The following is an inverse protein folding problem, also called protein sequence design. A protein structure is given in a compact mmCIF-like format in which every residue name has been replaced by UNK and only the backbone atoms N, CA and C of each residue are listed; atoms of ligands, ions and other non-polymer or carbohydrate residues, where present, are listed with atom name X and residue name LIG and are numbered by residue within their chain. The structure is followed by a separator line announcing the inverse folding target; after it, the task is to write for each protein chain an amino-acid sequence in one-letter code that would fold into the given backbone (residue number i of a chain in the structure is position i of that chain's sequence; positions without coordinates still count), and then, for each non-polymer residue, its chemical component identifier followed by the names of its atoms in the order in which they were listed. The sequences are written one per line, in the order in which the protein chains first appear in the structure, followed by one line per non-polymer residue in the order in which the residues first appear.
data_IF_609687046248
#
_entry.id   IF_609687046248
#
_cell.length_a   1.000
_cell.length_b   1.000
_cell.length_c   1.000
_cell.angle_alpha   90.00
_cell.angle_beta   90.00
_cell.angle_gamma   90.00
#
_symmetry.space_group_name_H-M   'P 1'
#
loop_
_entity.id
_entity.type
_entity.pdbx_description
1 polymer ?
#
# COMPACT_ATOMS: atom_id res chain seq x y z
N UNK A 1 -26.20 -4.84 10.94
CA UNK A 1 -24.67 -4.36 10.40
C UNK A 1 -23.61 -4.86 11.92
N UNK A 2 -22.82 -5.25 11.34
CA UNK A 2 -21.37 -5.54 11.73
C UNK A 2 -20.40 -5.19 11.89
N UNK A 3 -20.13 -4.51 13.13
CA UNK A 3 -19.16 -3.70 13.64
C UNK A 3 -17.98 -4.70 14.13
N UNK A 4 -16.98 -4.26 14.23
CA UNK A 4 -15.52 -4.99 14.82
C UNK A 4 -16.07 -4.79 16.47
N UNK A 5 -15.78 -5.78 17.59
CA UNK A 5 -15.80 -5.34 18.87
C UNK A 5 -14.50 -4.83 19.54
N UNK A 6 -13.09 -5.16 18.81
CA UNK A 6 -11.86 -4.46 18.69
C UNK A 6 -11.09 -4.86 17.86
N UNK A 7 -9.78 -3.83 17.22
CA UNK A 7 -9.14 -3.89 16.49
C UNK A 7 -7.37 -4.08 16.95
N UNK A 8 -7.31 -4.82 16.16
CA UNK A 8 -5.51 -5.19 16.99
C UNK A 8 -4.65 -4.97 15.49
N UNK A 9 -3.61 -4.01 15.93
CA UNK A 9 -2.83 -3.31 15.04
C UNK A 9 -1.20 -4.68 15.45
N UNK A 10 -0.61 -4.81 14.32
CA UNK A 10 1.29 -5.27 14.13
C UNK A 10 1.57 -5.45 13.00
N UNK A 11 3.13 -4.55 13.22
CA UNK A 11 3.72 -4.90 12.16
C UNK A 11 4.39 -6.59 11.67
N UNK A 12 3.98 -7.11 10.69
CA UNK A 12 4.23 -8.51 10.16
C UNK A 12 5.48 -8.50 9.02
N UNK A 13 5.74 -9.27 8.65
CA UNK A 13 6.38 -9.75 7.37
C UNK A 13 5.32 -9.83 6.34
N UNK A 14 5.66 -9.43 4.84
CA UNK A 14 4.50 -9.37 3.94
C UNK A 14 5.29 -9.99 2.73
N UNK A 15 4.76 -9.71 1.60
CA UNK A 15 4.85 -9.92 0.26
C UNK A 15 6.55 -9.79 -0.27
N UNK A 16 6.55 -8.73 -0.33
CA UNK A 16 8.00 -7.46 -0.51
C UNK A 16 8.82 -7.11 0.29
N UNK A 17 8.35 -6.85 1.70
CA UNK A 17 8.45 -6.11 2.58
C UNK A 17 7.73 -6.18 4.30
N UNK A 18 8.23 -5.53 5.19
CA UNK A 18 7.15 -5.57 6.11
C UNK A 18 5.98 -4.72 5.28
N UNK A 19 4.81 -5.26 6.41
CA UNK A 19 3.18 -4.57 6.02
C UNK A 19 2.59 -4.04 7.57
N UNK A 20 1.63 -3.22 7.47
CA UNK A 20 0.71 -3.74 8.87
C UNK A 20 -0.36 -4.22 8.35
N UNK A 21 -0.73 -4.90 9.64
CA UNK A 21 -2.05 -6.01 9.55
C UNK A 21 -2.87 -5.52 10.74
N UNK A 22 -4.00 -4.83 9.84
CA UNK A 22 -5.15 -4.75 10.70
C UNK A 22 -6.14 -5.87 11.25
N UNK A 23 -6.35 -6.18 12.27
CA UNK A 23 -7.18 -7.52 12.63
C UNK A 23 -8.25 -6.66 13.25
N UNK A 24 -9.38 -7.00 12.93
CA UNK A 24 -10.99 -6.50 13.01
C UNK A 24 -11.10 -8.01 13.72
N UNK A 25 -12.01 -7.53 14.99
CA UNK A 25 -11.84 -8.92 15.51
C UNK A 25 -14.01 -8.54 15.78
N UNK A 26 -14.41 -9.56 15.78
CA UNK A 26 -15.95 -9.59 15.72
C UNK A 26 -16.90 -10.49 17.09
N UNK A 27 -17.51 -9.75 17.88
CA UNK A 27 -18.11 -10.31 18.97
C UNK A 27 -18.63 -11.99 18.62
N UNK A 28 -19.71 -11.99 17.90
CA UNK A 28 -19.56 -13.41 16.93
C UNK A 28 -19.54 -13.41 16.04
N UNK A 29 -19.66 -15.23 15.12
CA UNK A 29 -19.60 -15.29 13.99
C UNK A 29 -20.69 -15.01 12.90
N UNK A 30 -19.96 -14.08 11.81
CA UNK A 30 -21.12 -14.08 10.77
C UNK A 30 -20.21 -14.14 9.20
N UNK A 31 -21.21 -14.49 8.26
CA UNK A 31 -20.83 -14.71 6.74
C UNK A 31 -19.88 -13.51 6.60
N UNK A 32 -18.72 -13.83 5.55
CA UNK A 32 -17.82 -13.08 5.74
C UNK A 32 -18.62 -11.47 4.77
N UNK A 33 -19.60 -12.20 3.49
CA UNK A 33 -19.62 -10.83 3.02
C UNK A 33 -20.20 -9.63 4.03
N UNK A 34 -21.00 -9.86 5.28
CA UNK A 34 -21.26 -9.19 6.09
C UNK A 34 -20.02 -8.54 6.82
N UNK A 35 -19.44 -9.35 7.00
CA UNK A 35 -17.87 -8.42 7.75
C UNK A 35 -17.27 -7.38 6.06
N UNK A 36 -17.20 -8.11 5.12
CA UNK A 36 -16.38 -7.08 4.08
C UNK A 36 -17.15 -5.69 4.07
N UNK A 37 -18.48 -5.47 4.50
CA UNK A 37 -18.99 -4.38 4.60
C UNK A 37 -18.58 -3.08 5.96
N UNK A 38 -18.31 -4.07 6.69
CA UNK A 38 -17.34 -3.33 8.17
C UNK A 38 -16.32 -3.24 7.48
N UNK A 39 -15.60 -4.10 7.29
CA UNK A 39 -14.07 -3.80 6.55
C UNK A 39 -13.45 -2.95 5.38
N UNK A 40 -14.73 -2.52 4.32
CA UNK A 40 -14.95 -1.54 3.81
C UNK A 40 -14.88 -0.05 4.49
N UNK A 41 -15.74 -0.19 5.38
CA UNK A 41 -15.28 1.43 6.23
C UNK A 41 -14.59 1.52 7.07
N UNK A 42 -14.05 0.77 7.63
CA UNK A 42 -13.03 0.60 8.63
C UNK A 42 -11.68 0.75 7.15
N UNK A 43 -11.52 0.73 6.31
CA UNK A 43 -10.68 1.46 5.45
C UNK A 43 -10.24 2.28 5.12
N UNK A 44 -11.62 3.91 5.25
CA UNK A 44 -11.56 4.87 5.23
C UNK A 44 -11.01 5.72 6.62
N UNK A 45 -11.14 4.75 7.80
CA UNK A 45 -10.59 5.13 8.93
C UNK A 45 -8.89 4.71 8.93
N UNK A 46 -8.91 3.89 7.92
CA UNK A 46 -7.13 4.08 8.09
C UNK A 46 -6.17 4.45 6.84
N UNK A 47 -7.11 4.77 5.71
CA UNK A 47 -6.91 6.27 5.03
C UNK A 47 -6.93 7.20 5.45
N UNK A 48 -7.50 7.66 6.59
CA UNK A 48 -7.50 8.91 7.07
C UNK A 48 -6.20 8.65 8.17
N UNK A 49 -5.67 7.81 8.83
CA UNK A 49 -4.62 7.70 9.91
C UNK A 49 -3.46 7.85 8.91
N UNK A 50 -3.53 7.76 7.57
CA UNK A 50 -2.32 8.04 6.88
C UNK A 50 -2.13 9.07 6.15
N UNK A 51 -3.22 9.63 6.03
CA UNK A 51 -3.62 10.86 5.22
C UNK A 51 -4.05 11.11 3.79
N UNK A 52 -4.38 9.70 3.44
CA UNK A 52 -4.21 9.16 2.00
C UNK A 52 -5.94 9.94 1.12
N UNK A 53 -6.04 9.73 -0.17
CA UNK A 53 -6.98 9.09 -0.62
C UNK A 53 -7.05 7.93 -1.35
N UNK A 54 -8.41 7.36 -0.79
CA UNK A 54 -8.49 6.55 -1.20
C UNK A 54 -9.09 5.87 -2.58
N UNK A 55 -8.72 5.08 -3.46
CA UNK A 55 -8.93 4.50 -4.94
C UNK A 55 -9.69 3.03 -4.45
N UNK A 56 -10.91 3.35 -5.10
CA UNK A 56 -11.45 1.75 -5.67
C UNK A 56 -10.55 0.65 -5.99
N UNK A 57 -10.70 -0.59 -5.41
CA UNK A 57 -9.84 -1.84 -5.94
C UNK A 57 -11.13 -3.08 -5.78
N UNK A 58 -10.70 -3.79 -6.79
CA UNK A 58 -11.48 -5.06 -6.49
C UNK A 58 -10.73 -6.37 -5.68
N UNK A 59 -11.68 -7.04 -5.01
CA UNK A 59 -11.16 -7.95 -4.28
C UNK A 59 -9.72 -8.82 -4.57
N UNK A 60 -8.79 -9.03 -3.84
CA UNK A 60 -8.95 -9.38 -2.23
C UNK A 60 -8.54 -7.32 -1.64
N UNK A 61 -7.94 -6.89 -2.61
CA UNK A 61 -8.34 -5.64 -2.54
C UNK A 61 -9.78 -4.81 -2.28
N UNK A 62 -9.55 -3.85 -0.32
CA UNK A 62 -10.48 -2.97 -0.71
C UNK A 62 -10.25 -1.81 -1.29
N UNK A 63 -9.36 -1.15 -1.69
CA UNK A 63 -8.82 -0.06 -2.16
C UNK A 63 -7.12 0.15 -2.06
N UNK A 64 -6.78 0.83 -2.83
CA UNK A 64 -5.09 1.41 -2.84
C UNK A 64 -5.11 2.73 -2.25
N UNK A 65 -4.46 3.00 -1.25
CA UNK A 65 -4.15 4.57 -0.61
C UNK A 65 -3.27 5.16 -1.64
N UNK A 66 -3.57 6.45 -1.91
CA UNK A 66 -2.67 7.68 -2.41
C UNK A 66 -2.08 8.56 -1.44
N UNK A 67 -0.87 8.32 -1.10
CA UNK A 67 -0.41 9.08 -0.22
C UNK A 67 0.75 10.27 -0.72
N UNK A 68 0.30 11.56 -0.43
CA UNK A 68 1.24 12.62 -0.75
C UNK A 68 2.43 12.86 -0.22
N UNK A 69 3.95 12.67 -1.40
CA UNK A 69 4.79 12.88 -0.61
C UNK A 69 5.75 13.74 -1.19
N UNK A 70 6.03 14.49 -0.99
CA UNK A 70 7.38 15.96 -1.68
C UNK A 70 5.99 16.23 -2.95
N UNK A 71 5.10 16.64 -3.01
CA UNK A 71 4.18 17.06 -4.02
C UNK A 71 3.62 15.67 -4.89
N UNK A 72 4.64 14.56 -4.96
CA UNK A 72 4.24 13.49 -5.83
C UNK A 72 3.64 12.18 -4.99
N UNK A 73 3.22 11.09 -5.41
CA UNK A 73 1.79 9.87 -4.63
C UNK A 73 3.08 9.05 -4.17
N UNK A 74 2.84 8.19 -2.98
CA UNK A 74 3.19 6.84 -3.09
C UNK A 74 1.90 5.78 -2.12
N UNK A 75 2.07 5.14 -2.90
CA UNK A 75 0.83 3.93 -2.74
C UNK A 75 1.43 2.69 -1.96
N UNK A 76 -0.23 1.95 -1.61
CA UNK A 76 -0.08 0.86 -0.96
C UNK A 76 -1.61 0.71 -0.57
N UNK A 77 -1.81 -0.86 -1.09
CA UNK A 77 -2.56 -1.81 -1.24
C UNK A 77 -3.37 -2.05 0.13
N UNK A 78 -4.20 -1.53 0.38
CA UNK A 78 -5.28 -2.25 1.40
C UNK A 78 -6.07 -3.33 1.13
N UNK A 79 -5.53 -4.46 0.96
CA UNK A 79 -6.27 -5.74 1.04
C UNK A 79 -6.50 -7.23 1.96
N UNK A 80 -7.71 -7.70 2.45
CA UNK A 80 -7.88 -8.87 3.04
C UNK A 80 -6.86 -9.65 2.82
N UNK A 81 -6.40 -10.12 4.07
CA UNK A 81 -5.13 -10.77 4.64
C UNK A 81 -5.39 -12.38 5.42
N UNK A 82 -6.72 -11.98 5.46
CA UNK A 82 -7.50 -13.56 5.97
C UNK A 82 -8.73 -12.99 6.29
N UNK A 83 -9.89 -13.59 6.33
CA UNK A 83 -9.65 -15.16 5.71
C UNK A 83 -9.27 -15.41 3.81
N UNK A 84 -9.56 -14.19 3.42
CA UNK A 84 -9.30 -14.04 1.80
C UNK A 84 -7.37 -13.65 1.43
N UNK A 85 -6.92 -13.96 0.50
CA UNK A 85 -5.67 -13.89 -0.30
C UNK A 85 -5.28 -13.82 -1.73
N UNK A 86 -4.60 -13.14 -1.80
CA UNK A 86 -4.37 -13.42 -3.79
C UNK A 86 -3.53 -14.50 -3.84
N UNK A 87 -4.05 -15.24 -5.12
CA UNK A 87 -4.97 -14.95 -6.07
C UNK A 87 -6.39 -15.61 -4.98
N UNK A 88 -7.47 -15.01 -5.56
CA UNK A 88 -8.96 -15.21 -5.09
C UNK A 88 -9.16 -16.80 -5.49
N UNK A 89 -9.36 -17.51 -4.36
CA UNK A 89 -9.83 -19.36 -4.38
C UNK A 89 -10.73 -19.17 -5.38
N UNK A 90 -10.83 -20.48 -6.42
CA UNK A 90 -12.34 -20.63 -6.99
C UNK A 90 -13.86 -21.52 -6.77
N UNK A 91 -13.87 -21.27 -5.37
CA UNK A 91 -14.94 -21.28 -4.36
C UNK A 91 -14.57 -19.97 -3.65
N UNK A 92 -15.10 -18.75 -4.12
CA UNK A 92 -15.29 -17.63 -3.34
C UNK A 92 -16.96 -17.46 -2.88
N UNK A 93 -17.52 -17.57 -3.67
CA UNK A 93 -19.12 -18.00 -3.10
C UNK A 93 -19.05 -18.62 -1.88
N UNK A 94 -18.58 -19.82 -1.41
CA UNK A 94 -18.72 -20.66 -0.47
C UNK A 94 -18.16 -19.91 0.83
N UNK A 95 -16.94 -19.16 0.07
CA UNK A 95 -16.05 -18.48 1.09
C UNK A 95 -17.12 -17.45 1.33
N UNK A 96 -17.15 -16.42 0.78
CA UNK A 96 -17.84 -15.90 1.20
C UNK A 96 -19.57 -15.83 2.58
N UNK A 97 -20.09 -17.03 1.93
CA UNK A 97 -21.17 -17.32 2.74
C UNK A 97 -20.72 -18.16 4.27
N UNK A 98 -19.27 -18.02 4.16
CA UNK A 98 -18.82 -18.68 5.57
C UNK A 98 -18.53 -18.00 6.66
N UNK A 99 -18.92 -18.22 8.19
CA UNK A 99 -19.11 -17.26 9.35
C UNK A 99 -17.13 -17.43 9.64
N UNK A 100 -16.90 -16.27 10.42
CA UNK A 100 -15.84 -15.91 10.55
C UNK A 100 -16.12 -15.14 11.75
N UNK A 101 -15.53 -15.30 12.50
CA UNK A 101 -15.06 -13.75 13.60
C UNK A 101 -14.16 -13.14 13.38
N UNK A 102 -13.26 -12.80 12.74
CA UNK A 102 -12.42 -11.88 12.54
C UNK A 102 -11.88 -12.11 10.91
N UNK A 103 -11.59 -10.78 10.41
CA UNK A 103 -10.79 -10.18 9.30
C UNK A 103 -9.83 -9.51 9.36
N UNK A 104 -8.51 -9.81 8.27
CA UNK A 104 -7.60 -8.79 8.52
C UNK A 104 -7.54 -8.68 7.50
N UNK A 105 -6.94 -6.95 7.61
CA UNK A 105 -6.56 -6.28 6.50
C UNK A 105 -5.21 -6.07 6.58
N UNK A 106 -4.19 -5.89 5.01
CA UNK A 106 -2.65 -5.60 5.64
C UNK A 106 -3.13 -4.75 4.77
N UNK A 107 -1.91 -3.41 4.85
CA UNK A 107 -1.70 -2.38 4.17
C UNK A 107 -0.08 -2.59 4.10
N UNK A 108 0.01 -2.81 2.70
CA UNK A 108 1.24 -3.16 1.80
C UNK A 108 2.14 -2.15 0.80
N UNK A 109 3.05 -1.27 1.21
CA UNK A 109 3.41 -0.54 -0.12
C UNK A 109 3.79 -0.89 -1.11
N UNK A 110 3.44 0.01 -2.40
CA UNK A 110 3.40 -0.79 -3.47
C UNK A 110 4.37 0.12 -4.23
N UNK A 111 4.83 -0.99 -5.68
CA UNK A 111 5.64 0.48 -6.54
C UNK A 111 4.94 1.46 -7.17
N UNK A 112 5.78 1.77 -8.09
CA UNK A 112 4.90 3.28 -8.74
C UNK A 112 4.45 3.16 -9.45
N UNK A 113 3.23 1.81 -9.77
CA UNK A 113 2.35 1.85 -10.95
C UNK A 113 1.17 2.93 -11.25
N UNK A 114 0.80 2.80 -12.61
CA UNK A 114 -0.20 3.59 -13.03
C UNK A 114 0.22 5.01 -13.98
N UNK A 115 -1.11 5.75 -14.17
CA UNK A 115 -0.68 6.70 -14.96
C UNK A 115 0.07 8.14 -14.67
N UNK A 116 0.84 8.79 -14.97
CA UNK A 116 1.23 10.02 -14.27
C UNK A 116 0.88 11.08 -14.70
N UNK A 117 0.39 11.97 -14.28
CA UNK A 117 -0.41 13.45 -14.52
C UNK A 117 0.22 14.87 -14.39
N UNK A 118 1.79 14.32 -13.88
CA UNK A 118 2.69 15.20 -14.08
C UNK A 118 3.53 15.08 -12.92
N UNK A 119 4.87 15.56 -12.68
CA UNK A 119 5.88 15.97 -11.63
C UNK A 119 5.91 17.05 -11.06
N UNK A 120 6.31 17.14 -9.84
CA UNK A 120 6.60 17.77 -8.75
C UNK A 120 8.23 17.99 -8.98
N UNK A 121 8.50 19.19 -8.09
CA UNK A 121 9.88 19.16 -8.20
C UNK A 121 10.49 19.65 -6.90
N UNK A 122 11.01 18.89 -5.93
CA UNK A 122 11.69 19.33 -4.94
C UNK A 122 13.22 19.50 -4.60
N UNK A 123 13.65 20.18 -3.96
CA UNK A 123 14.69 20.82 -3.45
C UNK A 123 15.20 19.63 -2.18
N UNK A 124 16.59 19.04 -2.67
CA UNK A 124 16.44 18.53 -0.98
C UNK A 124 17.96 18.65 -0.86
N UNK A 125 18.83 19.25 0.38
CA UNK A 125 20.44 18.98 0.73
C UNK A 125 20.80 17.99 0.23
N UNK A 126 20.16 16.36 0.88
CA UNK A 126 21.04 15.60 0.93
C UNK A 126 19.64 13.97 1.01
N UNK A 127 19.59 13.29 0.01
CA UNK A 127 18.52 12.20 -0.05
C UNK A 127 19.13 11.18 1.19
N UNK A 128 20.19 11.08 1.75
CA UNK A 128 20.21 10.02 3.03
C UNK A 128 20.03 10.60 4.08
N UNK A 129 19.63 11.62 4.34
CA UNK A 129 19.20 12.24 5.78
C UNK A 129 17.76 12.61 5.76
N UNK A 130 17.27 12.04 4.69
CA UNK A 130 15.65 12.21 4.50
C UNK A 130 15.25 10.46 4.53
N UNK A 131 16.05 9.45 4.78
CA UNK A 131 15.97 8.14 4.35
C UNK A 131 15.52 8.01 3.03
N UNK A 132 16.29 8.48 1.80
CA UNK A 132 15.54 8.04 0.59
C UNK A 132 17.00 7.32 0.05
N UNK A 133 16.31 6.18 -0.52
CA UNK A 133 17.27 5.23 -1.35
C UNK A 133 17.10 5.41 -2.99
N UNK A 134 17.61 6.11 -3.83
CA UNK A 134 17.58 5.92 -4.80
C UNK A 134 17.36 4.63 -5.86
N UNK A 135 16.65 3.91 -6.58
CA UNK A 135 16.91 2.71 -7.39
C UNK A 135 16.69 3.36 -9.48
N UNK A 136 16.73 2.51 -9.78
CA UNK A 136 16.47 3.01 -11.56
C UNK A 136 14.77 3.13 -11.80
N UNK A 137 14.51 4.54 -11.99
CA UNK A 137 13.33 4.90 -12.09
C UNK A 137 12.76 4.95 -10.41
N UNK A 138 12.70 5.10 -9.51
CA UNK A 138 12.02 4.83 -8.08
C UNK A 138 13.30 5.79 -7.27
N UNK A 139 12.42 6.54 -6.34
CA UNK A 139 12.55 6.51 -4.88
C UNK A 139 11.91 5.68 -3.87
N UNK A 140 13.03 4.83 -2.91
CA UNK A 140 12.83 4.18 -2.02
C UNK A 140 12.57 5.16 -1.10
N UNK A 141 11.58 5.50 -0.29
CA UNK A 141 11.41 5.89 1.17
C UNK A 141 11.19 5.66 2.72
N UNK A 142 11.61 5.59 3.52
CA UNK A 142 11.37 4.82 4.85
C UNK A 142 10.02 6.38 5.59
N UNK A 143 9.08 5.66 5.87
CA UNK A 143 7.75 6.24 6.38
C UNK A 143 7.04 4.95 7.11
N UNK A 144 6.95 5.80 8.49
CA UNK A 144 6.11 4.98 9.43
C UNK A 144 6.50 3.36 9.83
N UNK A 145 7.79 3.03 9.58
CA UNK A 145 8.67 1.48 9.65
C UNK A 145 8.31 0.91 8.48
N UNK A 146 7.76 1.46 7.14
CA UNK A 146 7.64 0.55 6.00
C UNK A 146 8.35 1.15 5.20
N UNK A 147 8.86 0.92 3.48
CA UNK A 147 9.38 1.36 3.25
C UNK A 147 8.61 1.22 1.51
N UNK A 148 7.86 2.77 1.27
CA UNK A 148 7.53 2.84 0.19
C UNK A 148 8.20 3.53 -0.96
N UNK A 149 7.52 3.85 -2.01
CA UNK A 149 7.84 3.83 -3.61
C UNK A 149 7.45 4.67 -4.34
N UNK A 150 8.24 5.70 -4.72
CA UNK A 150 7.65 6.87 -6.17
C UNK A 150 8.59 6.95 -6.76
N UNK A 151 7.94 6.71 -8.04
CA UNK A 151 8.33 7.18 -9.63
C UNK A 151 8.92 8.41 -9.34
N UNK A 152 10.26 8.33 -9.75
CA UNK A 152 11.25 9.74 -8.92
C UNK A 152 12.45 9.45 -9.76
N UNK A 153 12.67 10.92 -10.21
CA UNK A 153 14.24 11.26 -11.02
C UNK A 153 14.88 11.95 -10.00
N UNK A 154 16.47 11.87 -9.86
CA UNK A 154 17.35 12.72 -9.14
C UNK A 154 18.13 13.47 -9.93
N UNK A 155 18.88 14.47 -9.94
CA UNK A 155 19.88 15.29 -10.25
C UNK A 155 20.56 16.43 -9.90
N UNK A 156 21.58 16.68 -9.97
CA UNK A 156 22.46 17.74 -9.32
C UNK A 156 21.36 19.05 -9.19
N UNK A 157 21.11 20.06 -8.26
CA UNK A 157 21.00 20.86 -8.15
C UNK A 157 22.27 22.41 -8.58
N UNK A 158 21.97 22.97 -9.72
CA UNK A 158 23.18 24.25 -9.72
C UNK A 158 22.79 24.64 -8.29
N UNK A 159 22.77 25.35 -7.42
CA UNK A 159 22.17 25.95 -6.10
C UNK A 159 23.16 24.92 -5.14
N UNK A 160 23.07 23.41 -5.23
CA UNK A 160 23.77 22.71 -4.39
C UNK A 160 22.87 21.67 -4.01
N UNK A 161 23.01 20.59 -3.70
CA UNK A 161 22.50 19.37 -2.86
C UNK A 161 21.61 18.54 -4.14
N UNK A 162 20.05 18.19 -4.18
CA UNK A 162 19.45 17.36 -5.86
C UNK A 162 18.14 18.06 -5.83
N UNK A 163 18.25 17.86 -6.84
CA UNK A 163 16.58 18.33 -7.60
C UNK A 163 15.83 16.90 -7.77
N UNK A 164 14.59 16.80 -6.99
CA UNK A 164 13.85 15.34 -7.07
C UNK A 164 12.70 15.46 -7.86
N UNK A 165 12.35 15.10 -8.87
CA UNK A 165 11.23 15.32 -9.58
C UNK A 165 10.47 13.67 -9.37
N UNK A 166 9.51 14.52 -8.53
CA UNK A 166 8.50 13.32 -8.31
C UNK A 166 7.45 12.61 -8.78
N UNK A 167 7.29 12.00 -9.46
CA UNK A 167 5.39 11.81 -10.06
C UNK A 167 4.47 11.96 -9.23
N UNK A 168 3.55 12.38 -9.79
CA UNK A 168 1.72 12.44 -9.23
C UNK A 168 1.13 11.46 -10.21
N UNK A 169 0.88 10.57 -9.63
CA UNK A 169 -0.09 9.44 -9.78
C UNK A 169 -1.35 9.51 -9.75
N UNK A 170 -2.09 9.43 -10.86
CA UNK A 170 -3.65 9.16 -10.72
C UNK A 170 -3.68 7.84 -9.64
N UNK A 171 -4.74 8.52 -9.32
CA UNK A 171 -5.83 7.49 -8.63
C UNK A 171 -6.57 5.82 -9.31
N UNK A 172 -7.10 6.36 -10.08
CA UNK A 172 -7.53 5.12 -11.41
C UNK A 172 -6.38 4.48 -12.31
N UNK A 173 -6.63 3.20 -12.17
CA UNK A 173 -5.54 2.30 -12.57
C UNK A 173 -4.21 1.90 -12.36
N UNK A 174 -4.22 1.90 -11.18
CA UNK A 174 -3.31 1.37 -10.19
C UNK A 174 -3.70 -0.41 -9.92
N UNK A 175 -3.15 -0.88 -10.44
CA UNK A 175 -3.24 -1.99 -10.39
C UNK A 175 -2.09 -2.66 -9.15
N UNK A 176 -2.94 -3.40 -8.22
CA UNK A 176 -2.25 -3.58 -6.91
C UNK A 176 -1.32 -4.77 -7.05
N UNK A 177 -1.95 -6.12 -7.53
CA UNK A 177 -0.71 -7.31 -7.76
C UNK A 177 0.46 -6.75 -8.63
N UNK A 178 0.12 -5.78 -10.27
CA UNK A 178 1.35 -5.29 -10.60
C UNK A 178 2.53 -4.44 -9.74
N UNK A 179 1.56 -4.10 -8.62
CA UNK A 179 2.22 -2.53 -7.68
C UNK A 179 3.07 -3.39 -6.67
N UNK A 180 2.30 -4.73 -6.04
CA UNK A 180 3.43 -5.74 -5.24
C UNK A 180 4.75 -6.41 -5.81
N UNK A 181 4.36 -6.73 -7.11
CA UNK A 181 5.44 -7.38 -8.06
C UNK A 181 6.99 -6.35 -8.46
N UNK A 182 5.94 -4.94 -8.64
CA UNK A 182 7.06 -4.11 -8.82
C UNK A 182 8.18 -3.42 -7.87
N UNK A 183 7.05 -3.56 -6.69
CA UNK A 183 7.99 -3.22 -5.27
C UNK A 183 8.66 -4.01 -4.92
N UNK A 184 8.52 -6.03 -5.04
CA UNK A 184 9.36 -6.96 -5.61
C UNK A 184 10.72 -6.69 -5.99
N UNK A 185 10.61 -6.25 -7.16
CA UNK A 185 11.15 -5.84 -8.17
C UNK A 185 12.36 -4.92 -7.89
N UNK A 186 11.71 -3.87 -7.18
CA UNK A 186 12.67 -2.40 -6.71
C UNK A 186 13.56 -3.12 -5.73
N UNK A 187 12.84 -3.74 -4.88
CA UNK A 187 13.72 -4.34 -3.62
C UNK A 187 15.08 -5.31 -3.42
N UNK A 188 14.50 -6.28 -4.74
CA UNK A 188 15.77 -7.37 -5.07
C UNK A 188 16.65 -6.40 -4.90
N UNK A 189 18.19 -6.84 -4.39
CA UNK A 189 19.38 -6.72 -4.16
C UNK A 189 19.71 -7.24 -5.57
N UNK A 190 20.67 -6.25 -6.46
CA UNK A 190 21.59 -7.13 -7.43
C UNK A 190 22.64 -8.09 -7.11
N UNK A 191 22.33 -9.07 -7.96
CA UNK A 191 23.01 -10.25 -7.44
C UNK A 191 22.63 -11.95 -6.82
N UNK A 192 21.50 -12.28 -6.35
CA UNK A 192 20.57 -12.99 -5.89
C UNK A 192 19.25 -13.40 -7.05
N UNK A 193 20.44 -14.69 -7.43
CA UNK A 193 19.27 -15.65 -8.31
C UNK A 193 18.18 -16.23 -7.73
N UNK A 194 16.76 -16.57 -8.34
CA UNK A 194 15.71 -17.19 -7.53
C UNK A 194 16.09 -18.47 -7.34
#
# INVERSE_FOLDING_TARGET
MVEPAAVRRAYIEGVAQRRVRYTLLYSEPAPLAALLEGARRYVQDVAAEWGASLCPAELPSLGVLSIGWLGGTLLADLSICFPLSRPLPPNLDRLLAAKFREVSLCLEPMGPVGPVEGYSQARVPALRQRGVVLRPGAAVVKMRGLYFFARAYARPDPAGGVLLEVARLRCGGADAERGLLEARRILRRRGRRA
#
